data_IF_876604789816
#
_entry.id   IF_876604789816
#
_cell.length_a   1.000
_cell.length_b   1.000
_cell.length_c   1.000
_cell.angle_alpha   90.00
_cell.angle_beta   90.00
_cell.angle_gamma   90.00
#
_symmetry.space_group_name_H-M   'P 1'
#
loop_
_entity.id
_entity.type
_entity.pdbx_description
1 polymer ?
#
# COMPACT_ATOMS: atom_id res chain seq x y z
N UNK A 1 19.64 -10.94 -34.99
CA UNK A 1 18.10 -10.72 -35.06
C UNK A 1 17.30 -10.87 -34.29
N UNK A 2 16.63 -10.22 -33.33
CA UNK A 2 16.33 -10.31 -31.81
C UNK A 2 14.60 -10.31 -32.60
N UNK A 3 14.43 -10.03 -33.62
CA UNK A 3 13.10 -9.73 -34.26
C UNK A 3 12.08 -11.27 -34.28
N UNK A 4 12.81 -12.82 -33.61
CA UNK A 4 11.81 -13.78 -34.05
C UNK A 4 12.07 -14.25 -32.61
N UNK A 5 11.61 -13.54 -31.76
CA UNK A 5 12.04 -14.00 -29.89
C UNK A 5 10.20 -13.96 -30.31
N UNK A 6 9.00 -14.98 -30.37
CA UNK A 6 7.99 -14.86 -29.89
C UNK A 6 7.35 -14.47 -28.54
N UNK A 7 7.05 -13.36 -28.42
CA UNK A 7 6.08 -12.77 -27.57
C UNK A 7 5.62 -13.88 -27.17
N UNK A 8 5.87 -14.56 -25.56
CA UNK A 8 5.48 -15.89 -25.22
C UNK A 8 4.17 -15.34 -24.57
N UNK A 9 3.35 -16.67 -25.17
CA UNK A 9 1.98 -16.43 -24.04
C UNK A 9 2.35 -16.92 -22.92
N UNK A 10 1.35 -15.99 -22.15
CA UNK A 10 1.61 -16.08 -20.04
C UNK A 10 1.35 -17.41 -19.95
N UNK A 11 2.66 -17.47 -19.42
CA UNK A 11 2.74 -19.39 -18.55
C UNK A 11 1.45 -19.32 -17.77
N UNK A 12 0.92 -20.31 -17.88
CA UNK A 12 -0.49 -20.78 -17.40
C UNK A 12 -0.30 -20.77 -16.11
N UNK A 13 0.81 -21.37 -15.27
CA UNK A 13 1.00 -21.08 -13.71
C UNK A 13 1.17 -19.16 -13.49
N UNK A 14 1.44 -18.66 -13.78
CA UNK A 14 1.23 -17.41 -13.86
C UNK A 14 -0.38 -16.60 -13.78
N UNK A 15 -0.95 -17.31 -14.55
CA UNK A 15 -2.22 -16.99 -14.84
C UNK A 15 -3.00 -17.43 -13.70
N UNK A 16 -2.50 -18.70 -13.49
CA UNK A 16 -3.38 -19.26 -11.76
C UNK A 16 -3.35 -18.48 -11.05
N UNK A 17 -2.18 -18.39 -10.58
CA UNK A 17 -1.23 -17.55 -9.60
C UNK A 17 -2.23 -16.29 -9.48
N UNK A 18 -2.71 -15.43 -10.51
CA UNK A 18 -3.06 -14.25 -10.47
C UNK A 18 -4.56 -14.52 -10.15
N UNK A 19 -5.29 -15.14 -10.02
CA UNK A 19 -6.69 -15.74 -9.57
C UNK A 19 -6.27 -15.13 -8.01
N UNK A 20 -5.74 -15.79 -7.06
CA UNK A 20 -5.00 -15.93 -6.06
C UNK A 20 -5.35 -14.20 -5.55
N UNK A 21 -5.04 -13.75 -5.95
CA UNK A 21 -4.44 -11.56 -6.28
C UNK A 21 -5.99 -11.38 -6.27
N UNK A 22 -7.48 -12.27 -6.33
CA UNK A 22 -8.35 -11.33 -6.32
C UNK A 22 -8.44 -10.06 -5.42
N UNK A 23 -9.56 -8.93 -5.47
CA UNK A 23 -9.63 -8.12 -4.29
C UNK A 23 -10.54 -8.71 -3.50
N UNK A 24 -9.99 -9.06 -2.25
CA UNK A 24 -10.64 -9.24 -1.27
C UNK A 24 -10.17 -8.82 -0.15
N UNK A 25 -11.29 -8.26 1.28
CA UNK A 25 -11.12 -8.27 2.67
C UNK A 25 -10.77 -9.19 3.40
N UNK A 26 -9.86 -9.41 4.35
CA UNK A 26 -10.29 -10.54 5.16
C UNK A 26 -10.44 -10.33 6.35
N UNK A 27 -10.56 -11.13 7.22
CA UNK A 27 -11.37 -10.37 8.80
C UNK A 27 -10.70 -11.55 9.76
N UNK A 28 -9.37 -11.70 10.15
CA UNK A 28 -8.77 -12.65 10.91
C UNK A 28 -9.25 -12.18 12.26
N UNK A 29 -9.36 -11.45 12.70
CA UNK A 29 -10.35 -11.01 13.86
C UNK A 29 -11.38 -10.02 13.45
N UNK A 30 -12.40 -9.82 14.92
CA UNK A 30 -13.74 -8.75 14.59
C UNK A 30 -13.48 -7.34 14.29
N UNK A 31 -12.35 -6.88 14.96
CA UNK A 31 -11.83 -5.59 14.69
C UNK A 31 -10.30 -5.47 13.96
N UNK A 32 -9.80 -6.42 13.02
CA UNK A 32 -8.81 -6.35 12.29
C UNK A 32 -9.19 -7.24 11.35
N UNK A 33 -8.86 -6.27 9.89
CA UNK A 33 -9.44 -6.26 8.40
C UNK A 33 -8.27 -5.87 7.35
N UNK A 34 -7.80 -6.94 6.75
CA UNK A 34 -6.60 -7.02 5.45
C UNK A 34 -7.37 -6.59 4.17
N UNK A 35 -6.82 -5.70 4.21
CA UNK A 35 -7.15 -5.50 1.87
C UNK A 35 -6.18 -6.10 1.36
N UNK A 36 -6.56 -7.36 0.84
CA UNK A 36 -5.32 -7.95 -0.06
C UNK A 36 -5.63 -8.22 -1.90
N UNK A 37 -5.03 -8.14 -2.55
CA UNK A 37 -5.19 -8.10 -3.90
C UNK A 37 -5.26 -6.91 -4.45
N UNK A 38 -5.74 -5.54 -4.15
CA UNK A 38 -6.17 -4.16 -4.49
C UNK A 38 -4.71 -3.66 -5.22
N UNK A 39 -3.57 -3.87 -5.08
CA UNK A 39 -2.26 -3.12 -5.35
C UNK A 39 -1.30 -4.30 -5.02
N UNK A 40 0.13 -3.84 -5.27
CA UNK A 40 0.92 -4.32 -4.83
C UNK A 40 1.19 -4.73 -3.46
N UNK A 41 1.12 -3.88 -2.51
CA UNK A 41 1.05 -3.55 -0.94
C UNK A 41 -0.45 -4.17 -0.47
N UNK A 42 -0.65 -5.15 0.58
CA UNK A 42 -1.32 -4.97 1.23
C UNK A 42 -1.84 -3.69 2.03
N UNK A 43 -3.58 -3.01 2.22
CA UNK A 43 -3.71 -2.00 3.50
C UNK A 43 -4.30 -2.97 4.94
N UNK A 44 -4.39 -2.45 5.86
CA UNK A 44 -4.85 -3.01 7.27
C UNK A 44 -5.35 -2.17 7.92
N UNK A 45 -6.67 -2.36 8.44
CA UNK A 45 -7.75 -1.77 9.15
C UNK A 45 -7.98 -2.21 10.22
N UNK A 46 -7.36 -1.24 11.64
CA UNK A 46 -7.88 -2.25 13.09
C UNK A 46 -8.90 -1.29 13.36
N UNK A 47 -9.53 -1.71 13.70
CA UNK A 47 -10.61 -0.89 14.32
C UNK A 47 -11.05 -0.75 15.97
N UNK A 48 -10.80 0.45 16.49
CA UNK A 48 -11.22 0.72 18.04
C UNK A 48 -12.47 1.09 18.23
N UNK A 49 -12.74 1.58 19.18
CA UNK A 49 -13.74 2.48 19.84
C UNK A 49 -13.58 3.90 19.54
N UNK A 50 -14.68 4.14 18.36
CA UNK A 50 -14.28 6.05 18.10
C UNK A 50 -13.10 6.23 16.96
N UNK A 51 -12.02 5.42 17.57
CA UNK A 51 -10.90 5.89 16.60
C UNK A 51 -10.72 4.34 15.93
N UNK A 52 -9.97 4.10 14.28
CA UNK A 52 -9.36 3.30 13.89
C UNK A 52 -8.00 3.87 13.47
N UNK A 53 -7.18 2.72 12.99
CA UNK A 53 -6.08 2.91 12.77
C UNK A 53 -5.61 2.30 11.10
N UNK A 54 -5.49 3.04 10.15
CA UNK A 54 -4.90 2.23 8.84
C UNK A 54 -3.04 2.03 8.85
N UNK A 55 -2.96 0.93 8.55
CA UNK A 55 -1.69 0.44 8.21
C UNK A 55 -1.39 0.52 7.23
N UNK A 56 -0.64 1.19 6.16
CA UNK A 56 0.06 1.03 4.82
C UNK A 56 -1.42 2.00 4.16
N UNK A 57 -1.24 2.81 3.11
CA UNK A 57 -2.52 3.18 2.29
C UNK A 57 -2.48 2.83 1.02
N UNK A 58 -1.71 1.77 0.26
CA UNK A 58 -1.41 1.77 -1.45
C UNK A 58 -0.58 2.56 -2.23
N UNK A 59 -0.69 2.25 -3.07
CA UNK A 59 0.19 2.65 -4.07
C UNK A 59 -0.26 4.31 -5.13
N UNK A 60 -1.57 4.48 -4.73
CA UNK A 60 -2.39 6.13 -4.85
C UNK A 60 -3.69 6.07 -4.90
N UNK A 61 -4.22 7.22 -5.13
CA UNK A 61 -5.66 7.51 -4.43
C UNK A 61 -7.20 6.56 -4.86
N UNK A 62 -6.39 6.36 -5.98
CA UNK A 62 -7.74 5.34 -6.82
C UNK A 62 -7.59 3.88 -6.10
N UNK A 63 -6.86 2.96 -5.68
CA UNK A 63 -6.26 1.99 -5.17
C UNK A 63 -6.68 2.26 -3.56
N UNK A 64 -6.29 3.11 -3.39
CA UNK A 64 -7.16 3.19 -1.48
C UNK A 64 -8.39 3.79 -1.57
N UNK A 65 -8.95 4.27 -2.54
CA UNK A 65 -10.57 4.74 -2.82
C UNK A 65 -11.25 3.30 -3.00
N UNK A 66 -10.60 2.43 -3.43
CA UNK A 66 -11.24 1.42 -4.02
C UNK A 66 -10.91 0.33 -2.41
N UNK A 67 -10.44 0.53 -1.53
CA UNK A 67 -10.26 -0.25 0.14
C UNK A 67 -10.59 0.70 0.77
N UNK A 68 -11.04 1.83 0.73
CA UNK A 68 -12.06 2.73 1.59
C UNK A 68 -13.78 2.25 1.68
N UNK A 69 -13.61 1.93 -0.26
CA UNK A 69 -15.17 2.05 -0.37
C UNK A 69 -15.30 0.51 0.43
N UNK A 70 -14.77 -0.58 0.36
CA UNK A 70 -14.80 -1.78 0.74
C UNK A 70 -14.47 -2.31 2.14
N UNK A 71 -13.99 -1.62 2.73
CA UNK A 71 -13.77 -1.49 3.92
C UNK A 71 -15.11 -0.88 4.90
N UNK A 72 -15.64 -0.01 3.76
CA UNK A 72 -16.89 1.07 4.77
C UNK A 72 -17.78 0.24 5.63
N UNK A 73 -18.17 -0.71 5.49
CA UNK A 73 -19.25 -1.09 6.28
C UNK A 73 -18.16 -1.42 7.49
N UNK A 74 -16.92 -1.99 7.47
CA UNK A 74 -16.31 -2.84 8.72
C UNK A 74 -15.45 -1.33 9.57
N UNK A 75 -15.73 -0.04 9.05
CA UNK A 75 -14.88 1.05 9.75
C UNK A 75 -16.18 2.15 10.41
N UNK A 76 -16.61 1.41 11.08
CA UNK A 76 -17.56 3.09 11.70
C UNK A 76 -17.09 3.52 12.26
N UNK A 77 -15.98 4.05 12.53
CA UNK A 77 -15.33 5.29 12.52
C UNK A 77 -14.68 6.29 11.77
N UNK A 78 -14.81 7.88 12.13
CA UNK A 78 -14.78 8.54 11.12
C UNK A 78 -13.38 9.34 11.32
N UNK A 79 -13.18 9.22 12.83
CA UNK A 79 -11.34 9.83 13.08
C UNK A 79 -10.47 8.23 12.84
N UNK A 80 -9.41 8.94 12.31
CA UNK A 80 -8.46 7.73 12.11
C UNK A 80 -6.81 8.29 12.01
N UNK A 81 -6.08 6.95 12.60
CA UNK A 81 -4.45 7.53 12.61
C UNK A 81 -4.03 6.56 11.11
N UNK A 82 -2.65 7.19 10.63
CA UNK A 82 -2.35 6.30 9.47
C UNK A 82 -0.65 5.76 10.61
N UNK A 83 -0.61 4.49 9.93
CA UNK A 83 0.66 4.26 10.28
C UNK A 83 1.34 3.33 9.04
N UNK A 84 2.87 4.09 8.21
CA UNK A 84 3.40 3.27 7.36
C UNK A 84 4.39 2.41 7.97
N UNK A 85 4.32 1.08 7.34
CA UNK A 85 5.11 0.02 7.61
C UNK A 85 6.69 0.45 6.91
N UNK A 86 6.71 1.16 5.93
CA UNK A 86 8.43 1.57 5.30
C UNK A 86 8.28 2.72 4.30
N UNK A 87 8.97 3.52 3.53
CA UNK A 87 8.77 4.25 3.05
C UNK A 87 8.24 3.96 1.52
N UNK A 88 7.92 2.44 0.59
CA UNK A 88 8.10 2.40 -0.64
C UNK A 88 6.75 3.32 -0.81
N UNK A 89 6.30 3.78 -2.08
CA UNK A 89 5.47 4.36 -2.93
C UNK A 89 4.05 3.56 -2.89
N UNK A 90 3.85 2.23 -2.81
CA UNK A 90 2.92 1.11 -2.66
C UNK A 90 2.25 0.92 -1.13
N UNK A 91 3.01 1.46 -0.43
CA UNK A 91 2.52 1.75 0.97
C UNK A 91 2.23 3.17 1.86
N UNK A 92 2.68 4.00 1.20
CA UNK A 92 2.65 5.85 1.15
C UNK A 92 1.54 6.54 0.49
N UNK A 93 1.12 6.31 -0.76
CA UNK A 93 0.97 7.26 -1.87
C UNK A 93 -0.71 7.36 -1.68
N UNK A 94 -1.21 6.57 -1.59
CA UNK A 94 -2.91 6.16 -1.14
C UNK A 94 -3.27 7.58 0.06
N UNK A 95 -2.66 7.83 0.79
CA UNK A 95 -2.96 8.22 2.24
C UNK A 95 -3.86 9.38 2.13
N UNK A 96 -3.89 10.29 0.67
CA UNK A 96 -4.46 11.39 0.47
C UNK A 96 -6.18 11.17 0.52
N UNK A 97 -6.35 9.98 -0.11
CA UNK A 97 -7.59 9.16 0.04
C UNK A 97 -8.22 9.15 1.06
N UNK A 98 -7.49 8.29 2.00
CA UNK A 98 -7.79 8.32 3.64
C UNK A 98 -8.09 9.53 4.31
N UNK A 99 -7.23 11.06 3.69
CA UNK A 99 -7.91 12.47 4.14
C UNK A 99 -8.93 12.87 3.45
N UNK A 100 -9.06 12.60 2.39
CA UNK A 100 -10.35 13.28 1.57
C UNK A 100 -11.59 12.54 2.46
N UNK A 101 -11.49 11.35 3.17
CA UNK A 101 -12.70 10.46 3.51
C UNK A 101 -13.14 10.35 5.22
N UNK A 102 -11.90 10.76 5.91
CA UNK A 102 -11.93 10.77 7.18
C UNK A 102 -10.77 11.86 7.95
N UNK A 103 -11.08 12.40 9.30
CA UNK A 103 -10.20 13.21 9.85
C UNK A 103 -9.28 12.26 10.81
N UNK A 104 -8.02 12.65 10.16
CA UNK A 104 -7.14 11.78 10.45
C UNK A 104 -6.21 13.02 11.20
N UNK A 105 -5.81 12.26 12.76
CA UNK A 105 -5.49 12.23 14.02
C UNK A 105 -3.62 11.59 13.94
N UNK A 106 -2.91 11.56 13.04
CA UNK A 106 -1.53 11.57 13.00
C UNK A 106 -1.35 10.73 11.74
N UNK A 107 0.07 10.50 11.97
CA UNK A 107 0.77 9.63 10.49
C UNK A 107 1.86 9.22 11.48
N UNK A 108 2.11 7.72 11.93
CA UNK A 108 2.95 7.18 12.30
C UNK A 108 4.28 6.69 10.82
N UNK A 109 5.22 7.04 11.55
CA UNK A 109 6.19 6.33 11.04
C UNK A 109 7.45 6.46 11.56
N UNK A 110 8.65 5.89 11.15
CA UNK A 110 10.17 5.87 11.48
C UNK A 110 10.72 6.97 11.39
N UNK A 111 11.39 7.49 11.98
CA UNK A 111 12.45 8.71 11.85
C UNK A 111 13.06 9.12 10.43
N UNK A 112 13.59 8.11 9.78
CA UNK A 112 14.11 7.76 8.81
C UNK A 112 13.22 7.92 7.30
N UNK A 113 11.85 7.24 7.61
CA UNK A 113 10.92 7.39 6.34
C UNK A 113 10.89 8.47 5.44
N UNK A 114 10.88 9.53 6.25
CA UNK A 114 10.99 10.44 5.10
C UNK A 114 12.18 11.27 4.47
N UNK A 115 13.26 10.99 4.79
CA UNK A 115 14.21 11.05 4.20
C UNK A 115 14.50 9.90 3.57
N UNK A 116 14.18 8.63 3.60
CA UNK A 116 14.60 7.85 2.29
C UNK A 116 13.13 7.63 1.63
N UNK A 117 12.23 8.17 1.74
CA UNK A 117 11.00 8.46 1.02
C UNK A 117 11.59 9.50 -0.67
N UNK A 118 12.12 10.90 0.70
CA UNK A 118 12.64 12.21 -0.19
C UNK A 118 13.93 11.33 -1.59
N UNK A 119 15.20 10.62 -1.11
CA UNK A 119 15.66 10.23 -1.68
C UNK A 119 14.84 8.82 -2.73
N UNK A 120 14.70 7.82 -2.49
CA UNK A 120 13.69 7.16 -3.50
C UNK A 120 13.02 8.10 -4.42
N UNK A 121 12.30 8.59 -4.21
CA UNK A 121 11.21 9.70 -4.81
C UNK A 121 12.37 10.77 -6.09
N UNK A 122 13.62 11.26 -5.35
CA UNK A 122 13.99 11.53 -6.35
C UNK A 122 15.08 11.45 -7.04
N UNK A 123 16.48 11.00 -6.89
CA UNK A 123 17.56 10.66 -7.59
C UNK A 123 17.34 9.26 -8.35
N UNK A 124 16.68 8.37 -8.01
CA UNK A 124 16.73 6.97 -7.58
C UNK A 124 15.58 7.15 -8.64
N UNK A 125 14.47 7.75 -8.55
CA UNK A 125 13.38 7.39 -8.96
C UNK A 125 13.21 7.18 -10.48
N UNK A 126 14.39 7.86 -11.14
CA UNK A 126 14.27 7.19 -12.84
C UNK A 126 14.82 6.10 -13.42
N UNK A 127 15.76 5.58 -12.34
CA UNK A 127 16.66 4.36 -12.56
C UNK A 127 15.99 3.11 -11.98
N UNK A 128 15.32 3.18 -11.00
CA UNK A 128 14.02 1.99 -10.33
C UNK A 128 13.10 2.46 -11.51
N UNK A 129 12.42 3.11 -11.85
CA UNK A 129 11.55 3.10 -12.67
C UNK A 129 11.80 2.22 -14.01
N UNK A 130 12.93 2.58 -14.68
CA UNK A 130 13.30 1.88 -15.38
C UNK A 130 13.71 0.25 -15.64
N UNK A 131 14.38 -0.06 -14.14
CA UNK A 131 14.91 -1.54 -13.79
C UNK A 131 13.67 -2.21 -13.61
N UNK A 132 12.31 -1.68 -13.01
CA UNK A 132 10.63 -1.92 -12.84
C UNK A 132 10.37 -2.41 -14.04
N UNK A 133 10.36 -1.74 -15.18
CA UNK A 133 9.46 -1.71 -16.22
C UNK A 133 10.15 -3.37 -16.50
N UNK A 134 11.47 -3.89 -16.65
CA UNK A 134 12.26 -4.81 -17.09
C UNK A 134 11.64 -6.02 -16.06
N UNK A 135 11.86 -5.50 -14.73
CA UNK A 135 11.87 -6.69 -13.70
C UNK A 135 10.43 -7.62 -13.24
N UNK A 136 9.62 -5.97 -12.92
CA UNK A 136 8.38 -6.29 -13.16
C UNK A 136 7.12 -6.63 -14.62
N UNK A 137 7.93 -6.74 -16.47
CA UNK A 137 7.08 -7.35 -16.74
C UNK A 137 6.03 -6.15 -17.62
N UNK A 138 6.19 -4.85 -17.05
CA UNK A 138 5.60 -3.85 -17.47
C UNK A 138 5.85 -3.27 -18.86
N UNK A 139 6.70 -3.69 -19.70
CA UNK A 139 6.79 -3.99 -20.88
C UNK A 139 5.92 -4.87 -21.68
N UNK A 140 5.43 -5.97 -21.33
CA UNK A 140 4.07 -6.86 -21.77
C UNK A 140 3.06 -6.22 -21.99
N UNK A 141 2.14 -6.56 -23.18
CA UNK A 141 0.99 -5.74 -23.52
C UNK A 141 0.05 -6.38 -22.94
N UNK A 142 0.04 -7.43 -22.75
CA UNK A 142 -0.95 -8.04 -21.54
C UNK A 142 -0.68 -8.23 -20.04
N UNK A 143 -1.46 -7.11 -19.36
CA UNK A 143 -1.41 -6.41 -17.84
C UNK A 143 -1.82 -7.29 -16.67
N UNK A 144 -2.35 -8.53 -17.13
CA UNK A 144 -3.75 -9.26 -16.37
C UNK A 144 -2.50 -10.56 -15.81
N UNK A 145 -1.53 -9.80 -15.43
CA UNK A 145 -1.27 -11.48 -14.57
C UNK A 145 -0.50 -11.24 -13.06
N UNK A 146 -0.23 -11.85 -12.44
CA UNK A 146 0.72 -11.44 -10.97
C UNK A 146 2.11 -11.73 -11.77
N UNK A 147 2.87 -10.61 -11.26
CA UNK A 147 4.55 -11.42 -11.51
C UNK A 147 5.25 -12.05 -10.73
N UNK A 148 4.16 -12.36 -9.39
CA UNK A 148 4.86 -13.59 -8.34
C UNK A 148 4.34 -12.60 -6.94
N UNK A 149 4.25 -11.69 -6.76
CA UNK A 149 4.60 -10.92 -5.79
C UNK A 149 3.17 -9.81 -5.40
N UNK A 150 2.34 -9.83 -6.05
CA UNK A 150 0.97 -9.32 -6.17
C UNK A 150 0.41 -8.90 -7.49
N UNK A 151 -0.49 -7.75 -7.67
CA UNK A 151 -0.60 -6.94 -9.06
C UNK A 151 -0.19 -5.58 -9.23
N UNK A 152 0.22 -5.43 -10.36
CA UNK A 152 1.30 -4.70 -10.86
C UNK A 152 1.01 -3.25 -10.22
N UNK A 153 1.96 -2.61 -9.92
CA UNK A 153 2.12 -1.00 -9.92
C UNK A 153 1.04 -0.31 -10.51
N UNK A 154 0.57 0.57 -10.25
CA UNK A 154 0.03 1.75 -10.99
C UNK A 154 1.09 2.62 -11.98
N UNK A 155 0.39 2.73 -13.08
CA UNK A 155 1.33 3.34 -13.85
C UNK A 155 1.23 4.58 -13.60
N UNK A 156 2.37 4.84 -13.01
CA UNK A 156 2.53 6.91 -12.63
C UNK A 156 2.75 6.96 -11.20
N UNK A 157 3.65 7.78 -10.84
CA UNK A 157 3.82 7.99 -9.51
C UNK A 157 3.05 9.55 -9.02
N UNK A 158 2.29 9.21 -8.43
CA UNK A 158 1.60 10.36 -8.13
C UNK A 158 1.77 10.93 -6.67
N UNK A 159 2.91 12.02 -6.28
CA UNK A 159 3.09 11.93 -4.60
C UNK A 159 2.37 12.90 -4.12
N UNK A 160 1.53 13.57 -4.54
CA UNK A 160 0.68 14.42 -3.95
C UNK A 160 -0.72 13.52 -3.04
N UNK A 161 -0.81 12.15 -2.87
CA UNK A 161 -1.13 11.29 -2.56
C UNK A 161 -0.36 11.09 -1.14
N UNK A 162 1.21 11.33 -0.88
CA UNK A 162 1.73 11.02 0.15
C UNK A 162 1.24 12.04 1.29
N UNK A 163 1.03 11.67 2.71
CA UNK A 163 1.55 12.16 3.94
C UNK A 163 2.77 12.30 4.82
N UNK A 164 3.15 13.17 4.92
CA UNK A 164 4.57 13.33 5.83
C UNK A 164 4.00 12.66 7.18
N UNK A 165 4.75 11.65 8.06
CA UNK A 165 4.40 11.30 9.60
C UNK A 165 4.84 12.48 10.30
N UNK A 166 3.84 12.89 11.77
CA UNK A 166 4.10 13.72 12.76
C UNK A 166 4.19 13.00 13.74
N UNK A 167 3.66 11.92 13.73
CA UNK A 167 3.88 10.60 14.88
C UNK A 167 5.46 10.11 14.22
N UNK A 168 6.61 10.21 15.42
CA UNK A 168 7.72 9.81 14.67
C UNK A 168 8.53 9.24 15.74
N UNK A 169 9.08 7.95 15.39
CA UNK A 169 9.64 6.81 16.67
C UNK A 169 11.21 6.47 16.01
N UNK A 170 11.74 5.97 16.72
CA UNK A 170 13.33 5.79 16.63
C UNK A 170 13.07 3.96 16.71
N UNK A 171 12.83 3.28 17.68
CA UNK A 171 12.97 1.86 17.75
C UNK A 171 11.99 0.99 18.33
N UNK A 172 10.67 2.24 19.10
CA UNK A 172 9.92 1.69 19.59
C UNK A 172 8.50 2.67 19.95
N UNK A 173 7.83 2.49 19.53
CA UNK A 173 6.09 3.56 19.90
C UNK A 173 5.16 2.50 20.18
N UNK A 174 4.51 3.08 21.21
CA UNK A 174 3.08 2.70 21.69
C UNK A 174 2.14 3.07 21.12
N UNK A 175 0.91 3.11 21.07
CA UNK A 175 -0.12 3.82 20.31
C UNK A 175 -1.33 3.34 21.32
N UNK A 176 -2.33 3.76 21.42
CA UNK A 176 -3.77 3.68 21.72
C UNK A 176 -4.43 3.74 20.71
N UNK A 177 -5.32 3.35 19.98
CA UNK A 177 -6.35 3.51 19.27
C UNK A 177 -7.53 2.57 19.68
N UNK A 178 -8.68 3.69 20.21
CA UNK A 178 -9.78 3.30 20.75
C UNK A 178 -9.85 2.22 21.49
N UNK A 179 -8.77 2.54 22.56
CA UNK A 179 -8.90 1.40 23.56
C UNK A 179 -7.99 0.02 23.45
N UNK A 180 -7.31 0.26 21.88
CA UNK A 180 -6.35 -0.90 21.64
C UNK A 180 -5.20 -0.85 21.59
N UNK A 181 -4.39 -1.43 22.45
CA UNK A 181 -3.15 -1.03 22.34
C UNK A 181 -1.98 -1.26 21.35
N UNK A 182 -2.00 -0.54 20.36
CA UNK A 182 -0.06 -1.24 19.59
C UNK A 182 0.66 -0.85 19.61
N UNK A 183 1.25 -1.67 19.18
CA UNK A 183 2.94 -1.43 19.39
C UNK A 183 3.85 -1.36 18.50
N UNK A 184 4.56 -0.31 17.56
CA UNK A 184 5.54 -0.22 16.66
C UNK A 184 6.75 -0.50 16.92
N UNK A 185 7.74 -1.55 16.34
CA UNK A 185 8.90 -1.65 16.51
C UNK A 185 9.42 -1.93 15.33
N UNK A 186 11.02 -0.91 15.28
CA UNK A 186 11.41 -0.59 14.03
C UNK A 186 12.43 -2.11 14.24
N UNK A 187 12.56 -3.29 12.86
CA UNK A 187 13.07 -4.21 13.32
C UNK A 187 14.42 -4.16 11.58
#
# INVERSE_FOLDING_TARGET
>A
DISSVSRGENNEDLSLLSEDFQEKIYSPLPNLHVAVGYGLANSILVVGDGESLIIDTMGGIETANRVIKDMGDLNPNTEIKIAYTHFHADHTLGAGAFKENFQINGVIGHRDLEAEFENFMGIKRTLIGERSQKMFGLILKDKNFSDGIGIKLEAGVDTSGYLKPDIVFDKTHSEEVGGLKVDFIHA
#
